data_IF_235469746783
#
_entry.id   IF_235469746783
#
_cell.length_a   1.000
_cell.length_b   1.000
_cell.length_c   1.000
_cell.angle_alpha   90.00
_cell.angle_beta   90.00
_cell.angle_gamma   90.00
#
_symmetry.space_group_name_H-M   'P 1'
#
loop_
_entity.id
_entity.type
_entity.pdbx_description
1 polymer ?
#
# COMPACT_ATOMS: atom_id res chain seq x y z
N UNK A 1 16.85 -13.41 21.18
CA UNK A 1 16.89 -13.52 19.06
C UNK A 1 15.89 -14.20 18.89
N UNK A 2 14.89 -13.07 18.10
CA UNK A 2 13.49 -13.71 17.25
C UNK A 2 14.24 -13.19 15.89
N UNK A 3 14.80 -14.43 15.11
CA UNK A 3 15.17 -14.06 13.25
C UNK A 3 13.48 -13.65 13.12
N UNK A 4 12.88 -12.42 13.07
CA UNK A 4 11.57 -12.28 12.28
C UNK A 4 12.01 -13.22 10.73
N UNK A 5 10.87 -14.31 10.42
CA UNK A 5 11.53 -14.90 9.57
C UNK A 5 11.08 -13.84 8.33
N UNK A 6 11.60 -13.72 7.30
CA UNK A 6 11.27 -12.85 6.76
C UNK A 6 9.93 -13.49 5.29
N UNK A 7 8.77 -13.44 6.02
CA UNK A 7 8.06 -13.83 4.70
C UNK A 7 7.81 -12.95 3.75
N UNK A 8 8.32 -13.99 2.90
CA UNK A 8 8.33 -13.75 1.46
C UNK A 8 6.72 -13.52 0.93
N UNK A 9 6.27 -12.51 0.09
CA UNK A 9 5.28 -11.92 -0.08
C UNK A 9 5.29 -12.77 -1.33
N UNK A 10 3.81 -13.16 -1.57
CA UNK A 10 3.13 -14.25 -2.91
C UNK A 10 2.94 -12.95 -3.83
N UNK A 11 3.22 -13.71 -5.02
CA UNK A 11 2.93 -12.74 -6.26
C UNK A 11 1.84 -12.30 -6.23
N UNK A 12 0.56 -12.63 -5.84
CA UNK A 12 -0.35 -11.40 -5.58
C UNK A 12 -0.58 -11.03 -5.08
N UNK A 13 0.11 -11.06 -3.94
CA UNK A 13 0.17 -9.77 -3.06
C UNK A 13 1.34 -8.41 -3.24
N UNK A 14 2.05 -9.07 -4.09
CA UNK A 14 3.10 -7.97 -4.78
C UNK A 14 1.99 -7.56 -6.28
N UNK A 15 1.56 -8.21 -6.92
CA UNK A 15 0.43 -7.80 -8.14
C UNK A 15 -0.29 -6.72 -7.33
N UNK A 16 -1.35 -6.76 -5.93
CA UNK A 16 -1.53 -5.72 -5.72
C UNK A 16 -1.34 -4.82 -4.63
N UNK A 17 0.01 -4.91 -4.32
CA UNK A 17 0.78 -3.72 -4.08
C UNK A 17 1.50 -2.62 -5.24
N UNK A 18 1.36 -3.19 -6.11
CA UNK A 18 1.66 -2.71 -7.42
C UNK A 18 0.46 -1.59 -7.89
N UNK A 19 -0.62 -2.69 -7.77
CA UNK A 19 -1.85 -1.91 -8.36
C UNK A 19 -2.64 -0.88 -7.60
N UNK A 20 -1.95 -0.83 -6.28
CA UNK A 20 -2.33 -0.12 -5.00
C UNK A 20 -1.68 1.40 -5.19
N UNK A 21 -0.22 1.05 -5.50
CA UNK A 21 0.90 2.24 -5.82
C UNK A 21 0.12 2.66 -7.05
N UNK A 22 -0.05 2.43 -8.10
CA UNK A 22 -0.23 2.84 -9.19
C UNK A 22 -2.05 3.37 -9.38
N UNK A 23 -2.53 2.98 -8.46
CA UNK A 23 -4.11 3.94 -8.54
C UNK A 23 -4.21 5.18 -7.77
N UNK A 24 -3.41 4.67 -6.49
CA UNK A 24 -3.03 6.10 -5.88
C UNK A 24 -2.31 7.29 -6.91
N UNK A 25 -1.01 6.55 -7.50
CA UNK A 25 -0.33 7.65 -8.14
C UNK A 25 -1.23 8.57 -8.97
N UNK A 26 -2.37 7.57 -10.00
CA UNK A 26 -3.30 8.71 -10.63
C UNK A 26 -4.37 9.35 -10.31
N UNK A 27 -5.09 9.03 -9.01
CA UNK A 27 -5.89 10.05 -8.15
C UNK A 27 -5.02 10.94 -7.46
N UNK A 28 -3.71 10.87 -7.54
CA UNK A 28 -2.71 11.72 -6.66
C UNK A 28 -2.47 12.65 -8.00
N UNK A 29 -2.53 12.25 -9.34
CA UNK A 29 -1.79 13.06 -10.24
C UNK A 29 -0.22 12.83 -9.99
N UNK A 30 0.04 12.05 -9.37
CA UNK A 30 2.02 11.26 -9.02
C UNK A 30 2.48 10.46 -10.18
N UNK A 31 3.62 10.45 -10.03
CA UNK A 31 4.60 9.52 -10.61
C UNK A 31 4.19 8.09 -9.75
N UNK A 32 4.45 6.75 -9.95
CA UNK A 32 4.14 5.61 -8.76
C UNK A 32 5.88 5.60 -8.05
N UNK A 33 6.58 6.55 -8.33
CA UNK A 33 7.52 6.24 -7.92
C UNK A 33 7.73 7.24 -6.47
N UNK A 34 7.17 8.24 -6.78
CA UNK A 34 6.89 9.02 -5.85
C UNK A 34 5.73 8.74 -4.70
N UNK A 35 4.85 8.15 -4.96
CA UNK A 35 4.12 7.08 -4.23
C UNK A 35 4.65 6.33 -3.55
N UNK A 36 5.57 5.53 -4.60
CA UNK A 36 5.92 3.89 -3.31
C UNK A 36 6.79 4.40 -2.73
N UNK A 37 7.74 5.78 -2.42
CA UNK A 37 8.80 6.57 -1.51
C UNK A 37 7.69 6.95 -0.70
N UNK A 38 6.98 7.62 -0.53
CA UNK A 38 5.88 7.91 0.08
C UNK A 38 5.18 6.82 1.07
N UNK A 39 4.79 5.74 0.51
CA UNK A 39 4.42 4.27 1.48
C UNK A 39 5.42 4.01 2.05
N UNK A 40 6.43 3.94 1.92
CA UNK A 40 7.28 2.51 2.28
C UNK A 40 8.42 3.63 3.53
N UNK A 41 7.98 4.82 3.90
CA UNK A 41 9.04 5.38 4.34
C UNK A 41 8.73 4.43 5.80
N UNK A 42 8.52 5.88 6.67
CA UNK A 42 8.96 5.84 8.88
C UNK A 42 7.56 4.77 8.65
N UNK A 43 6.46 5.23 8.52
CA UNK A 43 5.56 4.13 9.10
C UNK A 43 4.85 2.61 8.47
N UNK A 44 5.98 2.42 6.84
CA UNK A 44 5.78 1.74 5.74
C UNK A 44 4.54 1.52 5.62
N UNK A 45 3.15 2.10 5.00
CA UNK A 45 2.05 1.42 4.57
C UNK A 45 1.99 0.18 3.90
N UNK A 46 2.93 -0.10 3.33
CA UNK A 46 3.01 -1.04 2.39
C UNK A 46 3.48 -2.31 3.15
N UNK A 47 4.16 -2.44 4.46
CA UNK A 47 4.06 -3.53 5.18
C UNK A 47 3.25 -3.66 6.31
N UNK A 48 2.68 -2.75 6.76
CA UNK A 48 1.97 -2.25 8.00
C UNK A 48 0.63 -2.70 7.88
N UNK A 49 -0.13 -2.23 6.27
CA UNK A 49 -1.24 -2.40 6.41
C UNK A 49 -1.76 -3.18 4.46
N UNK A 50 -1.28 -2.93 3.57
CA UNK A 50 -1.25 -2.89 2.12
C UNK A 50 -1.37 -4.75 2.14
N UNK A 51 0.10 -5.22 2.56
CA UNK A 51 0.52 -6.85 2.69
C UNK A 51 -0.78 -7.49 3.68
N UNK A 52 -0.61 -7.10 4.89
CA UNK A 52 -1.43 -7.68 5.77
C UNK A 52 -2.63 -7.28 5.68
N UNK A 53 -3.12 -6.39 4.88
CA UNK A 53 -4.68 -6.19 4.64
C UNK A 53 -5.28 -7.09 3.24
N UNK A 54 -4.39 -7.67 2.55
CA UNK A 54 -4.58 -8.27 1.09
C UNK A 54 -6.00 -8.96 1.28
N UNK A 55 -6.16 -9.76 1.98
CA UNK A 55 -7.34 -10.72 1.79
C UNK A 55 -8.46 -9.95 1.69
N UNK A 56 -8.80 -8.80 2.47
CA UNK A 56 -9.63 -8.21 2.67
C UNK A 56 -9.57 -6.99 1.47
N UNK A 57 -9.06 -6.37 1.34
CA UNK A 57 -8.59 -5.49 0.15
C UNK A 57 -9.23 -5.89 -1.04
N UNK A 58 -8.33 -7.28 -1.57
CA UNK A 58 -8.36 -7.21 -2.93
C UNK A 58 -9.62 -8.12 -3.40
N UNK A 59 -10.33 -8.12 -2.51
CA UNK A 59 -12.22 -8.80 -2.78
C UNK A 59 -12.74 -7.17 -3.03
N UNK A 60 -12.55 -6.12 -2.79
CA UNK A 60 -12.98 -4.75 -3.01
C UNK A 60 -12.92 -4.13 -4.30
N UNK A 61 -14.16 -3.20 -4.56
CA UNK A 61 -13.61 -2.48 -5.57
C UNK A 61 -12.73 -1.35 -5.73
N UNK A 62 -12.30 -0.77 -6.95
CA UNK A 62 -11.25 0.07 -7.65
C UNK A 62 -11.07 1.18 -6.66
N UNK A 63 -12.39 1.73 -6.71
CA UNK A 63 -12.91 3.29 -5.62
C UNK A 63 -12.49 2.79 -4.45
N UNK A 64 -13.34 2.07 -3.72
CA UNK A 64 -13.46 1.61 -2.63
C UNK A 64 -11.51 1.48 -1.83
N UNK A 65 -10.93 0.97 -2.88
CA UNK A 65 -9.54 0.79 -1.87
C UNK A 65 -8.29 2.06 -2.04
N UNK A 66 -9.16 2.92 -3.33
CA UNK A 66 -8.10 3.92 -3.56
C UNK A 66 -8.65 5.48 -2.09
N UNK A 67 -9.86 5.28 -1.64
CA UNK A 67 -10.25 5.79 -0.73
C UNK A 67 -9.78 5.59 0.51
N UNK A 68 -10.17 4.16 0.85
CA UNK A 68 -9.23 3.87 1.97
C UNK A 68 -7.80 3.85 2.42
N UNK A 69 -7.07 3.51 1.28
CA UNK A 69 -5.78 4.19 1.56
C UNK A 69 -5.77 5.60 1.25
N UNK A 70 -6.68 6.34 0.66
CA UNK A 70 -5.89 7.73 0.72
C UNK A 70 -6.47 8.09 2.13
N UNK A 71 -7.40 7.66 2.85
CA UNK A 71 -7.82 7.77 4.26
C UNK A 71 -6.65 7.31 5.29
N UNK A 72 -6.20 5.96 5.09
CA UNK A 72 -4.89 5.62 5.86
C UNK A 72 -3.53 6.62 5.80
N UNK A 73 -3.61 6.66 5.00
CA UNK A 73 -2.31 7.98 4.46
C UNK A 73 -2.45 9.09 5.14
N UNK A 74 -3.87 9.92 5.40
CA UNK A 74 -4.16 11.02 6.30
C UNK A 74 -3.92 10.74 7.65
N UNK A 75 -4.60 9.38 7.97
CA UNK A 75 -4.55 9.70 9.15
C UNK A 75 -3.12 9.12 10.21
N UNK A 76 -2.39 8.37 8.97
CA UNK A 76 -0.93 8.13 9.28
C UNK A 76 0.27 9.43 9.20
N UNK A 77 -0.53 10.26 8.42
CA UNK A 77 0.16 11.57 7.97
C UNK A 77 1.43 11.47 7.05
N UNK A 78 0.94 10.36 6.10
CA UNK A 78 1.72 10.41 5.02
C UNK A 78 1.44 11.39 4.04
N UNK A 79 2.47 12.63 3.36
CA UNK A 79 2.28 13.24 2.88
C UNK A 79 3.50 12.84 1.35
N UNK A 80 2.68 12.99 0.21
CA UNK A 80 3.72 12.70 -0.82
C UNK A 80 4.76 14.25 -0.89
#
# INVERSE_FOLDING_TARGET
MKEALEKKNTNRELEFTIFCIESLAEALHQDGATVYQALSREKNLIQNYIIPEYEVLHTQGKDYIVEELLRVMKDWGISL
#
